data_IF_868550940322
#
_entry.id   IF_868550940322
#
_cell.length_a   1.000
_cell.length_b   1.000
_cell.length_c   1.000
_cell.angle_alpha   90.00
_cell.angle_beta   90.00
_cell.angle_gamma   90.00
#
_symmetry.space_group_name_H-M   'P 1'
#
loop_
_entity.id
_entity.type
_entity.pdbx_description
1 polymer ?
#
# COMPACT_ATOMS: atom_id res chain seq x y z
N UNK A 1 -11.19 -21.64 -33.08
CA UNK A 1 -11.52 -20.41 -33.04
C UNK A 1 -11.77 -20.08 -31.30
N UNK A 2 -11.96 -21.09 -30.78
CA UNK A 2 -12.54 -20.60 -29.58
C UNK A 2 -11.36 -19.76 -28.22
N UNK A 3 -9.94 -20.35 -28.21
CA UNK A 3 -8.73 -20.22 -27.60
C UNK A 3 -8.44 -18.60 -27.97
N UNK A 4 -9.04 -18.34 -28.69
CA UNK A 4 -8.31 -16.08 -28.60
C UNK A 4 -9.12 -15.71 -27.77
N UNK A 5 -10.78 -16.26 -27.57
CA UNK A 5 -11.50 -15.41 -26.51
C UNK A 5 -11.37 -15.54 -25.61
N UNK A 6 -10.79 -16.54 -25.05
CA UNK A 6 -10.49 -17.21 -23.36
C UNK A 6 -9.14 -16.40 -22.93
N UNK A 7 -8.15 -16.43 -23.45
CA UNK A 7 -7.32 -15.80 -23.59
C UNK A 7 -6.78 -14.19 -23.27
N UNK A 8 -8.32 -13.32 -24.02
CA UNK A 8 -8.28 -12.19 -23.88
C UNK A 8 -9.21 -12.03 -22.80
N UNK A 9 -10.03 -12.85 -22.42
CA UNK A 9 -10.47 -12.48 -21.06
C UNK A 9 -9.97 -12.81 -20.07
N UNK A 10 -8.92 -13.52 -20.09
CA UNK A 10 -7.96 -13.82 -18.90
C UNK A 10 -7.11 -12.86 -18.66
N UNK A 11 -6.43 -12.52 -19.58
CA UNK A 11 -5.71 -11.04 -19.35
C UNK A 11 -6.33 -9.72 -19.31
N UNK A 12 -7.95 -9.72 -19.60
CA UNK A 12 -8.25 -8.69 -18.96
C UNK A 12 -8.76 -8.91 -17.09
N UNK A 13 -9.14 -9.94 -17.22
CA UNK A 13 -8.83 -9.95 -15.63
C UNK A 13 -8.13 -9.86 -14.83
N UNK A 14 -6.95 -10.30 -15.51
CA UNK A 14 -5.84 -10.18 -15.00
C UNK A 14 -5.18 -8.88 -14.54
N UNK A 15 -5.42 -7.73 -15.88
CA UNK A 15 -5.15 -6.38 -15.56
C UNK A 15 -6.52 -5.71 -14.57
N UNK A 16 -7.48 -6.16 -14.91
CA UNK A 16 -8.55 -5.39 -13.57
C UNK A 16 -7.89 -5.95 -12.00
N UNK A 17 -7.91 -7.08 -11.93
CA UNK A 17 -6.62 -7.63 -10.71
C UNK A 17 -5.64 -6.90 -10.57
N UNK A 18 -5.01 -6.56 -11.09
CA UNK A 18 -3.67 -5.73 -11.05
C UNK A 18 -3.94 -4.34 -10.28
N UNK A 19 -4.92 -3.59 -11.53
CA UNK A 19 -5.43 -2.36 -11.20
C UNK A 19 -5.96 -2.19 -9.43
N UNK A 20 -6.72 -2.91 -9.18
CA UNK A 20 -7.57 -2.82 -7.94
C UNK A 20 -6.16 -2.82 -6.79
N UNK A 21 -5.93 -4.04 -7.04
CA UNK A 21 -4.52 -3.85 -6.31
C UNK A 21 -3.52 -3.02 -6.08
N UNK A 22 -3.24 -2.29 -7.06
CA UNK A 22 -2.37 -1.11 -7.01
C UNK A 22 -3.79 0.13 -6.86
N UNK A 23 -4.57 0.42 -6.56
CA UNK A 23 -5.88 1.13 -6.13
C UNK A 23 -5.92 0.67 -4.59
N UNK A 24 -6.42 -0.24 -4.36
CA UNK A 24 -6.33 -0.70 -2.88
C UNK A 24 -5.04 -0.69 -2.03
N UNK A 25 -3.73 -0.52 -2.48
CA UNK A 25 -2.58 -0.12 -2.33
C UNK A 25 -2.29 1.36 -1.55
N UNK A 26 -2.13 2.14 -2.75
CA UNK A 26 -2.93 3.68 -2.43
C UNK A 26 -3.68 4.24 -1.47
N UNK A 27 -4.91 3.25 -1.41
CA UNK A 27 -5.35 3.95 -0.17
C UNK A 27 -5.10 3.48 0.82
N UNK A 28 -4.06 2.45 1.11
CA UNK A 28 -3.31 2.49 2.64
C UNK A 28 -2.81 2.99 3.13
N UNK A 29 -1.59 3.31 2.28
CA UNK A 29 -0.76 4.36 1.87
C UNK A 29 -1.37 6.20 2.13
N UNK A 30 -2.48 6.50 1.33
CA UNK A 30 -2.68 7.43 1.86
C UNK A 30 -3.49 8.00 3.36
N UNK A 31 -4.57 6.48 3.77
CA UNK A 31 -4.71 6.54 5.43
C UNK A 31 -3.51 6.39 6.26
N UNK A 32 -2.41 6.11 5.70
CA UNK A 32 -1.48 6.08 6.43
C UNK A 32 -0.45 7.43 6.72
N UNK A 33 -0.21 7.99 5.87
CA UNK A 33 -0.07 9.26 5.52
C UNK A 33 -1.03 9.96 6.51
N UNK A 34 -2.27 10.29 5.96
CA UNK A 34 -2.86 10.91 6.89
C UNK A 34 -2.67 11.34 9.29
N UNK A 35 -3.03 9.24 8.71
CA UNK A 35 -2.82 8.90 10.60
C UNK A 35 -1.16 9.68 10.72
N UNK A 36 -0.13 9.68 9.98
CA UNK A 36 0.82 10.74 10.63
C UNK A 36 0.95 11.99 10.29
N UNK A 37 0.12 12.68 9.91
CA UNK A 37 -0.03 13.65 9.46
C UNK A 37 -0.48 14.15 11.16
N UNK A 38 -1.27 13.40 11.54
CA UNK A 38 -1.90 13.81 13.24
C UNK A 38 -1.61 13.64 14.20
N UNK A 39 -0.45 12.85 14.17
CA UNK A 39 0.59 12.52 14.95
C UNK A 39 1.40 13.77 15.56
N UNK A 40 1.08 14.27 16.21
CA UNK A 40 2.62 15.00 17.34
C UNK A 40 3.63 13.97 17.91
N UNK A 41 4.56 14.26 17.18
CA UNK A 41 5.34 13.18 17.84
C UNK A 41 7.03 12.56 16.88
N UNK A 42 7.86 12.91 17.17
CA UNK A 42 9.15 12.18 16.56
C UNK A 42 9.30 10.58 16.91
N UNK A 43 8.34 10.21 16.76
CA UNK A 43 8.31 8.30 17.10
C UNK A 43 8.92 7.97 16.13
N UNK A 44 9.91 6.96 16.57
CA UNK A 44 10.81 6.36 15.18
C UNK A 44 10.14 5.50 14.48
N UNK A 45 10.53 5.20 13.04
CA UNK A 45 9.49 4.85 12.09
C UNK A 45 11.25 3.38 12.10
N UNK A 46 10.54 2.18 11.99
CA UNK A 46 11.19 1.32 11.97
C UNK A 46 11.16 0.25 10.77
N UNK A 47 11.59 -0.38 10.10
CA UNK A 47 11.25 -1.69 9.20
C UNK A 47 10.08 -2.20 9.72
N UNK A 48 10.31 -2.83 10.65
CA UNK A 48 8.98 -4.18 11.25
C UNK A 48 7.68 -3.16 11.43
N UNK A 49 8.20 -1.79 12.27
CA UNK A 49 7.03 -0.55 12.49
C UNK A 49 6.03 -0.34 11.28
N UNK A 50 6.61 -0.29 9.94
CA UNK A 50 6.13 -0.21 8.67
C UNK A 50 5.40 -0.56 8.29
N UNK A 51 5.90 -2.05 8.55
CA UNK A 51 5.13 -3.58 7.86
C UNK A 51 4.06 -3.89 8.97
N UNK A 52 4.02 -3.56 10.08
CA UNK A 52 3.13 -3.45 11.36
C UNK A 52 2.01 -2.80 10.98
N UNK A 53 2.21 -1.28 10.43
CA UNK A 53 1.10 -0.60 10.32
C UNK A 53 0.66 -1.00 9.13
N UNK A 54 1.32 -0.93 8.18
CA UNK A 54 0.80 -1.55 6.59
C UNK A 54 -0.23 -2.34 6.58
N UNK A 55 0.00 -3.54 7.49
CA UNK A 55 -0.96 -4.51 7.72
C UNK A 55 -1.88 -4.26 8.85
N UNK A 56 -1.94 -3.58 10.17
CA UNK A 56 -2.46 -2.84 10.50
C UNK A 56 -3.82 -1.83 9.30
N UNK A 57 -3.52 -1.13 9.04
CA UNK A 57 -4.53 -0.45 8.16
C UNK A 57 -5.00 -1.54 7.11
N UNK A 58 -4.52 -2.10 6.18
CA UNK A 58 -4.78 -2.83 4.92
C UNK A 58 -6.28 -3.57 5.70
N UNK A 59 -5.75 -4.36 6.86
CA UNK A 59 -6.95 -4.92 7.58
C UNK A 59 -8.39 -3.98 8.09
N UNK A 60 -8.07 -2.91 8.67
CA UNK A 60 -8.83 -2.00 8.45
C UNK A 60 -9.90 -1.49 7.47
N UNK A 61 -9.10 -1.48 6.33
CA UNK A 61 -9.67 -1.33 5.03
C UNK A 61 -10.32 -2.49 4.52
N UNK A 62 -10.24 -3.76 4.93
CA UNK A 62 -10.36 -4.55 3.86
C UNK A 62 -10.60 -5.55 4.37
N UNK A 63 -11.03 -5.88 6.02
CA UNK A 63 -10.62 -6.79 6.98
C UNK A 63 -10.59 -7.98 6.47
N UNK A 64 -10.24 -8.97 7.62
CA UNK A 64 -9.11 -9.94 7.17
C UNK A 64 -9.56 -10.75 6.11
N UNK A 65 -8.34 -11.18 5.70
CA UNK A 65 -8.50 -12.17 4.17
C UNK A 65 -7.47 -11.41 2.68
N UNK A 66 -7.47 -12.42 1.77
CA UNK A 66 -6.33 -12.10 0.53
C UNK A 66 -7.02 -10.97 -0.04
N UNK A 67 -7.92 -10.54 0.16
CA UNK A 67 -7.58 -9.16 -0.58
C UNK A 67 -6.99 -7.85 0.70
N UNK A 68 -6.88 -8.07 2.16
CA UNK A 68 -5.70 -6.98 2.83
C UNK A 68 -4.68 -7.83 2.32
N UNK A 69 -3.87 -9.13 2.52
CA UNK A 69 -2.81 -9.45 1.89
C UNK A 69 -2.82 -9.36 0.81
N UNK A 70 -3.33 -9.05 -0.24
CA UNK A 70 -2.66 -8.61 -1.36
C UNK A 70 -2.66 -7.24 -1.63
N UNK A 71 -3.39 -6.24 -1.08
CA UNK A 71 -3.50 -4.99 -1.07
C UNK A 71 -1.67 -4.18 0.04
N UNK A 72 -1.96 -5.20 0.98
CA UNK A 72 -0.42 -4.91 1.91
C UNK A 72 0.86 -5.12 1.25
N UNK A 73 0.86 -6.25 0.48
CA UNK A 73 1.80 -6.58 -0.17
C UNK A 73 2.23 -5.87 -1.31
N UNK A 74 1.04 -4.99 -1.81
CA UNK A 74 1.65 -3.91 -2.96
C UNK A 74 1.66 -2.66 -2.31
N UNK A 75 0.81 -2.23 -0.72
CA UNK A 75 1.30 -1.56 -0.40
C UNK A 75 2.82 -1.04 -0.02
N UNK A 76 3.38 -2.29 0.52
CA UNK A 76 4.77 -2.54 0.75
C UNK A 76 5.97 -2.23 -0.50
N UNK A 77 5.34 -2.66 -1.60
CA UNK A 77 6.30 -2.52 -2.48
C UNK A 77 6.43 -1.02 -3.04
N UNK A 78 5.27 -0.29 -3.18
CA UNK A 78 5.10 0.98 -3.16
C UNK A 78 5.80 2.13 -2.18
N UNK A 79 5.62 1.78 -1.23
CA UNK A 79 5.69 2.79 0.25
C UNK A 79 7.27 2.76 -0.06
N UNK A 80 7.96 3.78 0.58
CA UNK A 80 8.94 3.95 0.63
C UNK A 80 9.99 3.45 1.54
N UNK A 81 10.93 2.51 1.48
CA UNK A 81 11.44 2.06 2.58
C UNK A 81 12.22 2.60 3.62
N UNK A 82 12.38 2.12 4.58
CA UNK A 82 13.04 3.00 5.60
C UNK A 82 14.35 2.42 6.29
N UNK A 83 15.04 3.11 5.48
CA UNK A 83 16.66 2.63 5.51
C UNK A 83 17.77 3.82 6.70
N UNK A 84 17.03 4.88 6.62
CA UNK A 84 17.81 5.60 8.01
C UNK A 84 17.05 6.01 9.17
N UNK A 85 17.37 6.42 10.00
CA UNK A 85 16.37 6.71 11.51
C UNK A 85 15.78 7.50 10.84
N UNK A 86 14.89 8.10 10.81
CA UNK A 86 13.48 8.91 10.85
C UNK A 86 12.31 8.66 11.51
N UNK A 87 11.57 10.17 11.97
CA UNK A 87 10.30 9.47 12.55
C UNK A 87 9.11 9.33 11.52
N UNK A 88 7.98 8.63 12.54
CA UNK A 88 6.70 8.54 11.62
C UNK A 88 6.36 9.95 10.98
N UNK A 89 6.52 11.15 11.14
CA UNK A 89 5.78 12.49 11.15
C UNK A 89 6.94 12.17 9.20
N UNK A 90 7.86 12.37 9.21
CA UNK A 90 8.89 12.68 8.62
C UNK A 90 8.30 11.20 7.31
N UNK A 91 8.22 9.76 8.01
CA UNK A 91 8.02 9.18 6.90
C UNK A 91 6.81 9.45 6.08
N UNK A 92 5.68 9.80 7.01
CA UNK A 92 4.38 10.45 6.04
C UNK A 92 4.73 11.43 4.97
N UNK A 93 5.45 12.17 5.02
CA UNK A 93 5.49 12.74 4.31
C UNK A 93 6.31 12.04 3.19
N UNK A 94 7.25 11.28 3.07
CA UNK A 94 7.92 10.75 2.20
C UNK A 94 6.96 9.49 1.31
N UNK A 95 5.89 9.16 2.39
CA UNK A 95 4.36 8.97 1.69
C UNK A 95 3.73 9.33 0.81
N UNK A 96 3.42 10.78 1.03
CA UNK A 96 3.14 11.79 -0.02
C UNK A 96 3.82 11.96 -0.95
N UNK A 97 4.97 12.00 -0.96
CA UNK A 97 5.93 12.68 -2.40
C UNK A 97 5.77 11.47 -2.63
N UNK A 98 6.24 10.39 -2.52
CA UNK A 98 5.69 8.79 -3.37
C UNK A 98 4.57 8.27 -4.25
N UNK A 99 3.93 9.25 -3.71
CA UNK A 99 2.21 9.15 -4.07
C UNK A 99 2.14 10.06 -5.24
N UNK A 100 3.09 11.08 -5.43
CA UNK A 100 2.62 12.25 -6.19
C UNK A 100 3.77 11.52 -7.69
N UNK A 101 4.92 10.82 -7.25
CA UNK A 101 5.33 10.87 -8.54
C UNK A 101 5.40 9.47 -9.26
N UNK A 102 4.46 8.66 -8.67
CA UNK A 102 3.91 7.64 -8.98
C UNK A 102 2.95 7.97 -10.22
#
# INVERSE_FOLDING_TARGET
MADGIRLTQQDEHLRRAVAQAHGDAHAILDALADRYRNVRGAAPMTKESREARVLAVAVELFGNGRRATTAEREALRLAPPVTDPITRAEYGLRLLAAMREA
#
